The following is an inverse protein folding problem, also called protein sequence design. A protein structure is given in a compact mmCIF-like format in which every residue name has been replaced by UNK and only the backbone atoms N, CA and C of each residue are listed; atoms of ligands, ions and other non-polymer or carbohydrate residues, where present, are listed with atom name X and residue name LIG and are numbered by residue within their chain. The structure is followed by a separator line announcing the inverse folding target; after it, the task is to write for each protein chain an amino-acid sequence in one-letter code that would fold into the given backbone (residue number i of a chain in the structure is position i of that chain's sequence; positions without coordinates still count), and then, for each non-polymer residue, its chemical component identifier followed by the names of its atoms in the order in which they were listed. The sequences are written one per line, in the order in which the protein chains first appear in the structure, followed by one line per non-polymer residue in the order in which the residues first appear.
data_IF_416867634684
#
_entry.id   IF_416867634684
#
_cell.length_a   1.000
_cell.length_b   1.000
_cell.length_c   1.000
_cell.angle_alpha   90.00
_cell.angle_beta   90.00
_cell.angle_gamma   90.00
#
_symmetry.space_group_name_H-M   'P 1'
#
loop_
_entity.id
_entity.type
_entity.pdbx_description
1 polymer ?
#
# COMPACT_ATOMS: atom_id res chain seq x y z
N UNK A 1 -10.68 -10.21 17.64
CA UNK A 1 -10.03 -9.51 18.10
C UNK A 1 -8.78 -9.34 17.73
N UNK A 2 -8.16 -10.08 17.13
CA UNK A 2 -6.80 -9.65 16.07
C UNK A 2 -6.84 -9.00 14.96
N UNK A 3 -8.26 -9.36 14.72
CA UNK A 3 -8.55 -8.02 12.93
C UNK A 3 -8.72 -6.84 13.90
N UNK A 4 -9.12 -6.49 15.05
CA UNK A 4 -9.67 -5.67 15.72
C UNK A 4 -8.14 -4.40 16.30
N UNK A 5 -7.34 -5.62 16.06
CA UNK A 5 -5.75 -4.78 16.92
C UNK A 5 -4.83 -3.94 15.35
N UNK A 6 -4.90 -4.57 14.70
CA UNK A 6 -4.55 -4.54 13.63
C UNK A 6 -5.31 -3.52 12.65
N UNK A 7 -6.77 -3.74 12.57
CA UNK A 7 -7.41 -2.34 12.19
C UNK A 7 -6.94 -1.09 12.99
N UNK A 8 -6.77 -1.01 14.51
CA UNK A 8 -6.18 0.10 15.09
C UNK A 8 -4.96 0.25 14.96
N UNK A 9 -3.96 -0.64 14.62
CA UNK A 9 -2.49 0.29 14.13
C UNK A 9 -2.24 0.34 12.90
N UNK A 10 -3.19 -0.63 12.32
CA UNK A 10 -3.38 0.23 10.49
C UNK A 10 -3.46 1.85 10.54
N UNK A 11 -4.83 1.99 11.09
CA UNK A 11 -5.56 3.45 11.56
C UNK A 11 -4.06 4.06 12.26
N UNK A 12 -3.61 4.14 13.05
CA UNK A 12 -2.29 4.64 13.85
C UNK A 12 -1.07 4.95 12.93
N UNK A 13 -0.78 3.61 12.52
CA UNK A 13 0.63 3.88 11.59
C UNK A 13 0.19 4.57 10.20
N UNK A 14 -0.99 5.02 9.72
CA UNK A 14 -1.34 5.59 8.45
C UNK A 14 -1.25 6.93 8.83
N UNK A 15 -1.92 7.49 9.95
CA UNK A 15 -1.91 9.06 10.93
C UNK A 15 -0.82 9.24 11.21
N UNK A 16 0.34 8.74 12.04
CA UNK A 16 1.05 9.34 12.94
C UNK A 16 2.96 8.51 12.34
N UNK A 17 2.56 6.99 11.69
CA UNK A 17 3.66 6.32 11.74
C UNK A 17 4.39 5.22 12.63
N UNK A 18 4.21 4.46 12.53
CA UNK A 18 4.89 3.35 13.53
C UNK A 18 5.82 3.63 14.28
N UNK A 19 7.29 4.91 13.99
CA UNK A 19 7.65 5.07 15.29
C UNK A 19 7.33 5.93 16.16
N UNK A 20 6.24 7.01 16.00
CA UNK A 20 5.27 7.80 16.74
C UNK A 20 4.15 6.88 17.45
N UNK A 21 3.68 5.83 17.43
CA UNK A 21 2.67 4.59 17.52
C UNK A 21 3.27 3.43 18.61
N UNK A 22 2.75 3.58 20.09
CA UNK A 22 3.81 2.51 21.13
C UNK A 22 2.45 1.52 20.78
N UNK A 23 2.62 0.51 21.55
CA UNK A 23 1.99 -0.84 21.65
C UNK A 23 0.74 -0.70 22.55
N UNK A 24 1.26 0.53 23.47
CA UNK A 24 0.10 0.94 24.50
C UNK A 24 -1.08 1.85 23.37
N UNK A 25 -0.68 2.85 22.54
CA UNK A 25 -1.86 3.21 21.96
C UNK A 25 -2.31 2.48 21.08
N UNK A 26 -1.70 1.74 20.23
CA UNK A 26 -2.96 0.44 19.83
C UNK A 26 -3.58 -0.31 20.93
N UNK A 27 -3.12 -0.63 21.53
CA UNK A 27 -4.09 -1.23 22.59
C UNK A 27 -5.59 -0.89 23.12
N UNK A 28 -4.93 0.76 23.79
CA UNK A 28 -5.97 1.70 23.94
C UNK A 28 -6.78 2.21 22.78
N UNK A 29 -6.43 2.11 21.72
CA UNK A 29 -7.33 2.22 20.40
C UNK A 29 -8.25 0.79 20.09
N UNK A 30 -7.89 -0.16 20.28
CA UNK A 30 -8.35 -1.57 19.85
C UNK A 30 -9.12 -1.37 21.32
N UNK A 31 -9.14 -1.29 22.02
CA UNK A 31 -9.61 -1.12 23.86
C UNK A 31 -9.56 -2.64 23.86
N UNK A 32 -8.28 -3.29 23.88
CA UNK A 32 -7.76 -4.35 24.71
C UNK A 32 -6.67 -3.66 26.03
N UNK A 33 -6.45 -5.46 26.57
CA UNK A 33 -5.22 -4.92 27.39
C UNK A 33 -3.56 -5.08 26.56
N UNK A 34 -2.73 -4.01 26.97
CA UNK A 34 -1.56 -4.12 25.68
C UNK A 34 -0.69 -5.53 26.06
N UNK A 35 -0.98 -6.87 27.08
CA UNK A 35 -0.01 -7.76 27.12
C UNK A 35 -0.94 -8.38 26.01
N UNK A 36 -2.07 -8.23 25.50
CA UNK A 36 -2.78 -9.36 24.78
C UNK A 36 -1.97 -8.78 23.16
N UNK A 37 -1.93 -7.82 22.92
CA UNK A 37 -1.21 -7.32 21.39
C UNK A 37 0.21 -7.93 21.99
N UNK A 38 1.29 -8.06 22.86
CA UNK A 38 2.14 -8.49 22.84
C UNK A 38 2.14 -10.00 22.35
N UNK A 39 1.01 -10.64 23.36
CA UNK A 39 0.69 -11.89 23.20
C UNK A 39 0.69 -12.55 22.08
N UNK A 40 -0.07 -11.24 20.78
CA UNK A 40 -0.55 -11.98 19.69
C UNK A 40 0.65 -11.69 18.39
N UNK A 41 1.15 -10.51 18.64
CA UNK A 41 1.91 -10.45 17.54
C UNK A 41 3.29 -9.88 17.92
N UNK A 42 3.61 -9.86 18.95
CA UNK A 42 5.35 -10.24 19.99
C UNK A 42 5.23 -8.90 19.48
N UNK A 43 6.25 -8.13 19.36
CA UNK A 43 7.26 -7.01 19.61
C UNK A 43 6.70 -5.86 18.67
N UNK A 44 6.96 -4.71 18.42
CA UNK A 44 6.16 -3.47 17.92
C UNK A 44 6.83 -3.77 16.19
N UNK A 45 7.89 -4.43 15.79
CA UNK A 45 8.48 -4.70 14.31
C UNK A 45 7.73 -6.18 13.83
N UNK A 46 6.94 -7.09 14.38
CA UNK A 46 6.17 -7.85 13.81
C UNK A 46 5.02 -7.38 14.10
N UNK A 47 4.68 -6.09 14.72
CA UNK A 47 3.31 -6.21 15.01
C UNK A 47 3.32 -5.22 13.29
N UNK A 48 3.95 -4.51 13.13
CA UNK A 48 4.44 -3.82 11.55
C UNK A 48 4.50 -4.76 10.41
N UNK A 49 4.72 -5.76 10.72
CA UNK A 49 5.01 -6.80 9.53
C UNK A 49 3.54 -7.31 9.40
N UNK A 50 3.00 -7.72 10.69
CA UNK A 50 1.66 -8.26 10.54
C UNK A 50 0.42 -7.22 9.55
N UNK A 51 0.76 -5.84 10.46
CA UNK A 51 -0.21 -4.67 9.31
C UNK A 51 0.26 -4.70 8.12
N UNK A 52 0.99 -4.43 7.63
CA UNK A 52 1.97 -4.29 6.54
C UNK A 52 1.25 -5.74 5.40
N UNK A 53 1.13 -7.00 5.82
CA UNK A 53 0.70 -8.39 5.46
C UNK A 53 -1.07 -7.77 5.21
N UNK A 54 -1.49 -7.61 6.27
CA UNK A 54 -2.91 -8.06 6.48
C UNK A 54 -3.51 -6.60 5.46
N UNK A 55 -2.80 -5.22 5.26
CA UNK A 55 -2.97 -4.28 4.41
C UNK A 55 -3.28 -5.13 3.19
N UNK A 56 -2.33 -5.73 2.68
CA UNK A 56 -1.93 -6.15 1.31
C UNK A 56 -3.07 -7.40 0.77
N UNK A 57 -2.78 -8.07 1.91
CA UNK A 57 -3.80 -9.48 2.11
C UNK A 57 -5.86 -8.51 1.57
N UNK A 58 -6.01 -7.52 2.57
CA UNK A 58 -7.42 -7.01 2.55
C UNK A 58 -7.33 -5.85 1.36
N UNK A 59 -6.48 -5.65 0.06
CA UNK A 59 -6.83 -4.95 -0.70
C UNK A 59 -6.78 -6.11 -2.18
N UNK A 60 -6.48 -7.27 -2.09
CA UNK A 60 -5.92 -8.20 -2.83
C UNK A 60 -7.55 -8.64 -3.06
N UNK A 61 -8.17 -8.95 -1.55
CA UNK A 61 -9.45 -9.52 -1.28
C UNK A 61 -10.67 -8.42 -2.23
N UNK A 62 -10.29 -7.30 -2.12
CA UNK A 62 -11.43 -6.33 -2.59
C UNK A 62 -11.47 -6.41 -3.97
N UNK A 63 -10.30 -6.14 -4.86
CA UNK A 63 -10.06 -6.40 -5.95
C UNK A 63 -10.48 -7.75 -6.48
N UNK A 64 -10.12 -9.46 -5.83
CA UNK A 64 -11.04 -10.50 -6.11
C UNK A 64 -12.34 -10.22 -6.05
N UNK A 65 -13.34 -9.48 -5.38
CA UNK A 65 -14.39 -9.53 -4.94
C UNK A 65 -15.20 -8.68 -5.91
N UNK A 66 -14.34 -7.77 -6.45
CA UNK A 66 -15.31 -7.14 -7.63
C UNK A 66 -15.57 -5.54 -6.92
N UNK A 67 -14.69 -5.97 -6.09
CA UNK A 67 -15.56 -4.49 -5.28
C UNK A 67 -15.34 -2.96 -5.71
N UNK A 68 -15.95 -2.35 -5.54
CA UNK A 68 -16.23 -0.94 -6.09
C UNK A 68 -15.14 0.11 -6.09
N UNK A 69 -14.82 0.78 -7.33
CA UNK A 69 -13.56 1.35 -7.58
C UNK A 69 -13.46 2.39 -6.16
N UNK A 70 -14.22 3.25 -6.06
CA UNK A 70 -13.75 3.95 -4.70
C UNK A 70 -13.33 3.22 -3.20
N UNK A 71 -13.68 2.11 -3.30
CA UNK A 71 -13.60 1.49 -1.87
C UNK A 71 -12.33 0.52 -1.83
N UNK A 72 -11.78 0.05 -3.70
CA UNK A 72 -10.24 -0.62 -3.44
C UNK A 72 -9.35 0.74 -3.16
N UNK A 73 -9.74 1.81 -4.05
CA UNK A 73 -8.86 3.20 -4.17
C UNK A 73 -8.69 3.72 -2.18
N UNK A 74 -9.41 3.53 -1.17
CA UNK A 74 -9.90 3.85 -0.45
C UNK A 74 -8.73 2.96 0.33
N UNK A 75 -9.21 1.43 0.58
CA UNK A 75 -7.91 0.64 0.93
C UNK A 75 -6.67 0.96 0.17
N UNK A 76 -6.07 1.05 -0.67
CA UNK A 76 -5.24 1.00 -1.58
C UNK A 76 -4.43 2.59 -0.87
N UNK A 77 -4.81 3.82 -0.66
CA UNK A 77 -4.30 5.02 -0.02
C UNK A 77 -4.06 4.60 0.64
N UNK A 78 -4.71 3.79 2.15
CA UNK A 78 -4.80 3.53 3.68
C UNK A 78 -2.97 2.43 3.51
N UNK A 79 -3.38 1.48 2.94
CA UNK A 79 -1.79 0.64 2.87
C UNK A 79 -1.00 1.47 2.36
N UNK A 80 -0.97 2.22 1.10
CA UNK A 80 0.37 2.88 1.12
C UNK A 80 0.43 3.60 2.07
N UNK A 81 -0.38 4.59 2.73
CA UNK A 81 0.30 5.80 3.74
C UNK A 81 1.22 4.77 5.01
N UNK A 82 0.27 3.74 5.35
CA UNK A 82 0.84 2.91 6.30
C UNK A 82 2.33 2.20 5.56
N UNK A 83 2.82 1.95 4.24
CA UNK A 83 4.02 1.55 3.77
C UNK A 83 4.92 2.47 3.93
N UNK A 84 4.54 3.46 3.27
CA UNK A 84 5.40 4.89 3.47
C UNK A 84 5.50 5.41 4.90
N UNK A 85 5.02 5.79 5.50
CA UNK A 85 5.31 6.15 7.06
C UNK A 85 6.11 5.17 7.40
N UNK A 86 5.86 3.63 7.48
CA UNK A 86 6.74 2.52 8.14
C UNK A 86 8.64 3.02 7.23
N UNK A 87 8.51 2.63 6.06
CA UNK A 87 9.97 3.32 5.33
C UNK A 87 10.59 4.11 5.90
N UNK A 88 10.04 5.46 5.81
CA UNK A 88 10.48 6.33 6.38
C UNK A 88 11.21 6.58 7.67
N UNK A 89 10.20 5.74 8.70
CA UNK A 89 10.77 5.47 10.06
C UNK A 89 11.48 4.79 9.91
N UNK A 90 12.16 4.09 9.40
CA UNK A 90 13.09 3.22 8.83
C UNK A 90 13.30 1.76 8.99
N UNK A 91 11.92 1.05 8.68
CA UNK A 91 12.02 -0.02 9.21
C UNK A 91 11.78 -0.78 7.41
N UNK A 92 12.34 -2.35 7.80
CA UNK A 92 13.00 -3.04 6.45
C UNK A 92 11.87 -3.54 6.02
N UNK A 93 10.68 -2.58 5.27
CA UNK A 93 9.63 -3.17 4.62
C UNK A 93 9.29 -4.18 4.28
N UNK A 94 11.12 -4.10 2.89
CA UNK A 94 11.10 -5.22 1.89
C UNK A 94 11.02 -6.63 2.39
N UNK A 95 11.54 -6.79 3.85
CA UNK A 95 11.81 -8.02 5.04
C UNK A 95 10.59 -8.10 5.39
N UNK A 96 9.99 -7.11 6.14
CA UNK A 96 8.65 -7.47 6.55
C UNK A 96 7.52 -7.24 6.24
N UNK A 97 7.28 -6.68 5.00
CA UNK A 97 5.96 -7.33 3.89
C UNK A 97 6.75 -8.49 2.87
N UNK A 98 5.56 -9.82 3.56
CA UNK A 98 5.87 -11.04 2.70
C UNK A 98 5.32 -11.84 1.65
N UNK A 99 3.93 -10.81 1.60
CA UNK A 99 3.06 -10.69 0.18
C UNK A 99 2.86 -9.87 -0.63
N UNK A 100 3.16 -9.98 -1.87
CA UNK A 100 2.64 -8.73 -2.56
C UNK A 100 1.79 -8.96 -3.93
N UNK A 101 0.31 -9.48 -3.65
CA UNK A 101 -0.15 -10.01 -4.14
C UNK A 101 -1.13 -9.31 -5.81
N UNK A 102 -1.08 -7.81 -4.87
CA UNK A 102 -1.70 -6.78 -6.30
C UNK A 102 -0.04 -6.54 -7.36
N UNK A 103 1.16 -6.51 -6.82
CA UNK A 103 2.02 -6.45 -7.54
C UNK A 103 2.02 -8.14 -8.36
N UNK A 104 2.36 -8.89 -7.80
CA UNK A 104 2.39 -10.09 -8.51
C UNK A 104 1.31 -10.10 -9.83
N UNK A 105 -0.12 -10.02 -9.66
CA UNK A 105 -1.03 -10.06 -10.21
C UNK A 105 -0.74 -9.17 -11.62
N UNK A 106 -0.01 -7.77 -11.21
CA UNK A 106 0.18 -6.95 -12.44
C UNK A 106 1.56 -7.27 -13.16
N UNK A 107 2.38 -8.27 -12.54
CA UNK A 107 3.39 -8.84 -12.99
C UNK A 107 2.69 -9.94 -14.21
N UNK A 108 1.57 -10.69 -13.50
CA UNK A 108 1.09 -12.05 -14.49
C UNK A 108 0.50 -11.72 -15.39
N UNK A 109 -0.11 -10.48 -15.57
CA UNK A 109 -0.65 -9.80 -16.58
C UNK A 109 0.15 -8.45 -17.56
N UNK A 110 1.60 -8.78 -17.38
CA UNK A 110 2.01 -7.93 -17.81
C UNK A 110 3.57 -9.22 -18.51
N UNK A 111 3.59 -10.02 -18.07
CA UNK A 111 4.47 -11.45 -18.83
C UNK A 111 4.30 -11.85 -19.89
N UNK A 112 3.08 -11.68 -20.24
CA UNK A 112 3.11 -12.29 -21.91
C UNK A 112 3.01 -11.42 -22.77
N UNK A 113 3.05 -9.98 -22.52
CA UNK A 113 3.79 -9.10 -23.28
C UNK A 113 4.95 -9.15 -23.38
N UNK A 114 6.05 -9.62 -22.83
CA UNK A 114 7.52 -9.34 -22.87
C UNK A 114 8.22 -10.75 -23.13
N UNK A 115 9.54 -10.46 -24.04
CA UNK A 115 10.45 -11.63 -24.47
C UNK A 115 10.97 -12.12 -23.21
N UNK A 116 11.24 -11.63 -22.11
CA UNK A 116 11.82 -12.23 -21.21
C UNK A 116 11.83 -11.85 -19.36
N UNK A 117 11.46 -12.65 -18.35
CA UNK A 117 11.35 -12.05 -17.08
C UNK A 117 11.60 -10.62 -16.83
N UNK A 118 12.85 -10.60 -17.04
CA UNK A 118 13.31 -9.27 -16.25
C UNK A 118 12.67 -8.03 -17.28
N UNK A 119 12.58 -8.14 -18.21
CA UNK A 119 11.48 -6.77 -18.71
C UNK A 119 10.46 -6.94 -18.06
N UNK A 120 9.64 -8.04 -18.31
CA UNK A 120 8.37 -7.75 -17.33
C UNK A 120 8.25 -7.45 -16.19
N UNK A 121 9.60 -7.78 -15.31
CA UNK A 121 9.49 -7.14 -14.05
C UNK A 121 9.84 -5.78 -13.92
N UNK A 122 10.47 -5.57 -14.88
CA UNK A 122 11.38 -3.87 -15.13
C UNK A 122 9.23 -3.06 -15.68
N UNK A 123 9.50 -3.55 -16.55
CA UNK A 123 7.89 -2.72 -16.79
C UNK A 123 6.87 -2.60 -15.42
N UNK A 124 6.60 -3.77 -15.13
CA UNK A 124 5.82 -4.11 -14.00
C UNK A 124 6.01 -2.76 -12.45
N UNK A 125 7.47 -3.10 -12.43
CA UNK A 125 8.34 -1.73 -11.19
C UNK A 125 7.87 -0.19 -11.92
N UNK A 126 8.29 -0.03 -13.03
CA UNK A 126 7.82 1.36 -13.62
C UNK A 126 6.13 1.80 -13.70
N UNK A 127 5.67 0.74 -13.85
CA UNK A 127 3.85 1.14 -13.70
C UNK A 127 3.85 1.39 -12.15
N UNK A 128 4.06 0.71 -10.76
CA UNK A 128 3.62 0.53 -9.71
C UNK A 128 4.58 2.10 -8.93
N UNK A 129 6.14 2.22 -9.49
CA UNK A 129 6.12 3.47 -9.20
C UNK A 129 5.76 4.71 -10.02
N UNK A 130 4.91 4.27 -10.75
CA UNK A 130 4.11 5.89 -11.19
C UNK A 130 3.03 6.40 -10.18
N UNK A 131 2.23 4.84 -10.22
CA UNK A 131 0.70 5.06 -9.29
C UNK A 131 1.70 5.25 -7.75
N UNK A 132 2.54 4.58 -7.36
CA UNK A 132 3.03 4.96 -6.08
C UNK A 132 3.45 6.97 -5.72
N UNK A 133 4.34 7.41 -6.90
CA UNK A 133 4.41 8.38 -7.14
C UNK A 133 3.25 9.49 -7.10
N UNK A 134 2.28 9.43 -8.04
CA UNK A 134 0.95 9.70 -8.00
C UNK A 134 0.39 9.83 -6.59
N UNK A 135 0.31 8.78 -6.30
CA UNK A 135 0.05 8.69 -4.52
C UNK A 135 -0.15 9.62 -3.59
N UNK A 136 1.57 9.35 -3.45
CA UNK A 136 1.86 9.99 -2.46
C UNK A 136 2.31 11.50 -2.69
N UNK A 137 2.76 11.88 -3.75
CA UNK A 137 3.13 13.46 -4.19
C UNK A 137 2.27 14.09 -5.10
N UNK A 138 1.07 13.95 -5.41
CA UNK A 138 -0.37 14.51 -6.32
C UNK A 138 -0.04 16.00 -5.86
N UNK A 139 -0.07 16.39 -4.68
CA UNK A 139 -0.39 17.54 -4.53
C UNK A 139 1.13 18.43 -4.91
N UNK A 140 2.07 17.84 -4.17
CA UNK A 140 3.05 18.74 -5.02
C UNK A 140 3.47 18.45 -6.35
N UNK A 141 3.38 17.42 -6.93
CA UNK A 141 3.65 17.53 -8.56
C UNK A 141 2.48 18.39 -9.01
N UNK A 142 1.56 18.42 -9.12
CA UNK A 142 0.51 19.56 -9.57
C UNK A 142 1.18 20.99 -9.10
N UNK A 143 1.38 21.29 -8.05
CA UNK A 143 1.60 22.56 -7.88
C UNK A 143 3.38 22.53 -8.35
N UNK A 144 3.78 22.07 -8.44
CA UNK A 144 5.29 22.04 -9.09
C UNK A 144 5.55 22.07 -10.55
N UNK A 145 4.88 21.94 -11.26
CA UNK A 145 4.18 21.86 -12.69
C UNK A 145 3.27 22.89 -13.50
N UNK A 146 2.68 23.65 -12.17
CA UNK A 146 1.30 23.92 -12.84
C UNK A 146 0.50 23.24 -13.68
N UNK A 147 0.00 22.05 -13.16
CA UNK A 147 -1.06 21.40 -13.17
C UNK A 147 -2.38 21.66 -13.16
N UNK A 148 -3.32 21.80 -13.89
CA UNK A 148 -4.61 22.40 -13.40
C UNK A 148 -5.40 21.68 -12.59
N UNK A 149 -6.24 22.28 -11.53
CA UNK A 149 -7.41 21.14 -10.94
C UNK A 149 -8.19 20.06 -11.98
N UNK A 150 -7.84 18.85 -12.30
CA UNK A 150 -8.27 17.69 -13.04
C UNK A 150 -9.43 16.86 -12.43
N UNK A 151 -10.80 16.67 -12.40
CA UNK A 151 -11.70 15.86 -12.09
C UNK A 151 -10.74 14.52 -11.33
N UNK A 152 -11.01 13.93 -10.22
CA UNK A 152 -9.85 12.33 -9.42
C UNK A 152 -10.39 11.52 -10.74
N UNK A 153 -11.52 11.58 -11.14
CA UNK A 153 -11.66 10.24 -12.11
C UNK A 153 -10.81 10.31 -13.23
N UNK A 154 -10.59 11.88 -13.95
CA UNK A 154 -9.98 11.72 -15.29
C UNK A 154 -8.32 11.93 -14.84
N UNK A 155 -7.79 12.66 -13.69
CA UNK A 155 -6.57 11.84 -13.12
C UNK A 155 -6.14 10.57 -13.08
N UNK A 156 -7.38 9.70 -12.02
CA UNK A 156 -7.26 8.28 -12.06
C UNK A 156 -6.85 7.78 -13.45
N UNK A 157 -8.02 7.82 -14.37
CA UNK A 157 -8.11 6.93 -15.83
C UNK A 157 -6.65 7.57 -16.43
N UNK A 158 -6.14 8.65 -16.69
CA UNK A 158 -4.83 8.94 -17.10
C UNK A 158 -3.47 8.43 -16.73
N UNK A 159 -3.61 7.97 -15.26
CA UNK A 159 -3.23 7.28 -14.48
C UNK A 159 -2.21 5.95 -15.13
N UNK A 160 -3.57 4.80 -14.67
CA UNK A 160 -3.70 3.69 -15.59
C UNK A 160 -3.50 3.62 -16.80
N UNK A 161 -4.04 4.54 -17.77
CA UNK A 161 -3.70 4.56 -19.26
C UNK A 161 -2.20 4.74 -19.34
N UNK A 162 -1.63 5.69 -18.55
CA UNK A 162 0.15 5.48 -18.95
C UNK A 162 1.10 4.57 -17.40
N UNK A 163 -0.32 3.77 -16.96
CA UNK A 163 0.80 2.72 -16.57
C UNK A 163 0.46 1.64 -17.47
N UNK A 164 -0.72 1.76 -18.10
CA UNK A 164 -0.63 0.38 -19.64
C UNK A 164 0.17 0.33 -20.70
N UNK A 165 0.60 2.24 -20.72
CA UNK A 165 1.91 2.17 -21.78
C UNK A 165 3.28 1.42 -21.34
N UNK A 166 3.62 1.70 -19.94
CA UNK A 166 4.81 1.49 -19.18
C UNK A 166 4.73 0.20 -19.14
N UNK A 167 3.52 -0.50 -19.20
CA UNK A 167 3.45 -2.39 -18.98
C UNK A 167 3.55 -2.87 -20.72
N UNK A 168 3.91 -1.98 -21.38
CA UNK A 168 4.00 -2.26 -22.87
C UNK A 168 5.56 -2.52 -22.95
N UNK A 169 6.21 -3.68 -24.30
CA UNK A 169 7.10 -3.84 -24.64
C UNK A 169 7.81 -2.24 -25.51
N UNK A 170 9.64 -2.21 -25.27
CA UNK A 170 9.98 -1.36 -25.81
C UNK A 170 10.66 -1.37 -27.08
#
# INVERSE_FOLDING_TARGET
MSAAILESAAELFAERGPAATSIRDVAARARVNHGLVFRHFGNKEQLVAAVLNDQAANLSKLIDAGTALPEIAIAGTRQLRVLSRALLDGYPVAELQTSFPAAVRLLDEVRPQHDNEDTARLATAHAVALLLGWQLFEPFIRSAIGLPDLPEDALRQSIFTEMGRLSLPH
#
